data_IF_383702070744
#
_entry.id   IF_383702070744
#
_cell.length_a   1.000
_cell.length_b   1.000
_cell.length_c   1.000
_cell.angle_alpha   90.00
_cell.angle_beta   90.00
_cell.angle_gamma   90.00
#
_symmetry.space_group_name_H-M   'P 1'
#
loop_
_entity.id
_entity.type
_entity.pdbx_description
1 polymer ?
#
# COMPACT_ATOMS: atom_id res chain seq x y z
N UNK A 1 -18.47 72.89 -0.82
CA UNK A 1 -19.20 71.87 -1.54
C UNK A 1 -19.10 70.30 -0.43
N UNK A 2 -19.92 69.83 -0.06
CA UNK A 2 -19.63 68.73 0.79
C UNK A 2 -19.96 67.68 -0.17
N UNK A 3 -18.75 66.78 -0.37
CA UNK A 3 -19.39 64.99 -1.11
C UNK A 3 -20.13 64.43 -0.19
N UNK A 4 -21.47 63.82 -0.89
CA UNK A 4 -22.05 63.15 -0.12
C UNK A 4 -21.36 61.84 0.57
N UNK A 5 -21.39 61.30 1.52
CA UNK A 5 -21.81 60.61 2.04
C UNK A 5 -22.07 59.42 1.69
N UNK A 6 -21.65 58.19 0.53
CA UNK A 6 -22.01 57.56 0.38
C UNK A 6 -22.57 55.98 1.40
N UNK A 7 -23.87 56.51 1.49
CA UNK A 7 -24.53 55.43 2.24
C UNK A 7 -24.26 53.61 2.10
N UNK A 8 -23.99 53.36 2.75
CA UNK A 8 -23.60 51.83 2.21
C UNK A 8 -25.03 51.06 1.72
N UNK A 9 -24.92 50.62 0.91
CA UNK A 9 -26.26 50.20 0.14
C UNK A 9 -26.82 48.49 1.20
N UNK A 10 -28.14 48.52 1.61
CA UNK A 10 -28.14 47.33 2.75
C UNK A 10 -27.60 45.64 2.05
N UNK A 11 -27.60 46.41 0.59
CA UNK A 11 -27.11 44.66 -0.04
C UNK A 11 -26.13 44.34 -0.41
N UNK A 12 -24.74 45.44 -0.45
CA UNK A 12 -23.50 44.60 0.17
C UNK A 12 -23.08 44.57 1.59
N UNK A 13 -24.05 45.37 2.41
CA UNK A 13 -23.65 44.31 4.12
C UNK A 13 -24.00 43.18 4.05
N UNK A 14 -25.29 42.79 3.47
CA UNK A 14 -25.72 41.24 3.38
C UNK A 14 -24.53 40.60 3.01
N UNK A 15 -24.08 40.99 1.71
CA UNK A 15 -22.81 39.84 0.62
C UNK A 15 -21.96 39.97 1.67
N UNK A 16 -21.05 40.82 2.05
CA UNK A 16 -20.28 40.93 3.08
C UNK A 16 -20.53 39.95 4.41
N UNK A 17 -21.68 39.45 4.38
CA UNK A 17 -21.69 39.22 5.64
C UNK A 17 -21.54 37.42 5.55
N UNK A 18 -22.73 37.16 4.03
CA UNK A 18 -22.78 35.68 3.73
C UNK A 18 -21.24 35.29 3.22
N UNK A 19 -20.30 36.17 2.75
CA UNK A 19 -19.04 36.05 2.32
C UNK A 19 -18.12 35.58 3.73
N UNK A 20 -18.34 36.43 4.63
CA UNK A 20 -17.74 36.26 5.86
C UNK A 20 -18.13 34.88 5.89
N UNK A 21 -19.25 34.53 6.46
CA UNK A 21 -19.53 32.85 7.02
C UNK A 21 -19.03 32.19 6.01
N UNK A 22 -19.22 32.00 4.95
CA UNK A 22 -18.72 31.32 4.00
C UNK A 22 -17.10 31.15 4.31
N UNK A 23 -16.17 31.88 4.38
CA UNK A 23 -14.84 32.13 4.89
C UNK A 23 -14.43 31.40 5.95
N UNK A 24 -15.39 31.65 7.04
CA UNK A 24 -15.21 31.01 8.28
C UNK A 24 -15.58 29.40 8.64
N UNK A 25 -16.69 29.56 7.87
CA UNK A 25 -16.97 27.78 7.63
C UNK A 25 -15.90 27.00 6.65
N UNK A 26 -15.49 27.46 5.41
CA UNK A 26 -13.98 27.10 4.90
C UNK A 26 -13.02 26.49 5.87
N UNK A 27 -12.70 28.16 6.94
CA UNK A 27 -11.61 27.74 7.14
C UNK A 27 -12.04 26.51 8.91
N UNK A 28 -13.48 26.48 9.30
CA UNK A 28 -13.41 25.83 10.01
C UNK A 28 -13.43 24.21 9.52
N UNK A 29 -13.90 24.02 8.72
CA UNK A 29 -13.81 22.69 7.70
C UNK A 29 -12.25 22.22 7.66
N UNK A 30 -11.56 23.48 6.91
CA UNK A 30 -10.02 22.68 7.22
C UNK A 30 -9.22 22.91 8.40
N UNK A 31 -9.31 23.18 9.49
CA UNK A 31 -8.77 23.19 10.45
C UNK A 31 -9.12 21.62 10.78
N UNK A 32 -11.04 21.78 11.07
CA UNK A 32 -11.48 19.87 11.47
C UNK A 32 -10.76 18.98 10.84
N UNK A 33 -10.76 19.38 9.07
CA UNK A 33 -10.00 18.15 8.45
C UNK A 33 -8.64 18.05 8.83
N UNK A 34 -7.86 19.00 9.22
CA UNK A 34 -6.50 18.65 9.76
C UNK A 34 -6.25 17.76 11.27
N UNK A 35 -6.59 18.32 11.83
CA UNK A 35 -7.16 18.25 12.95
C UNK A 35 -7.38 16.54 13.16
N UNK A 36 -8.38 16.04 12.27
CA UNK A 36 -8.49 14.65 12.28
C UNK A 36 -7.69 14.14 11.49
N UNK A 37 -7.42 14.65 10.12
CA UNK A 37 -5.95 13.35 9.76
C UNK A 37 -4.69 13.77 10.83
N UNK A 38 -4.55 14.58 11.63
CA UNK A 38 -3.31 14.53 12.68
C UNK A 38 -3.62 13.69 13.73
N UNK A 39 -4.82 13.25 13.78
CA UNK A 39 -5.69 12.50 14.77
C UNK A 39 -5.27 10.95 14.55
N UNK A 40 -4.95 10.53 13.52
CA UNK A 40 -5.09 9.40 13.02
C UNK A 40 -3.74 9.23 13.06
N UNK A 41 -3.05 8.39 14.09
CA UNK A 41 -2.04 7.94 14.56
C UNK A 41 -1.07 6.31 13.17
N UNK A 42 -0.65 7.07 12.15
CA UNK A 42 -0.26 6.20 11.11
C UNK A 42 0.39 5.72 11.58
N UNK A 43 1.46 5.80 12.47
CA UNK A 43 2.64 5.21 13.09
C UNK A 43 2.29 3.82 14.10
N UNK A 44 1.06 4.15 14.50
CA UNK A 44 0.30 2.74 15.19
C UNK A 44 -0.32 1.76 14.38
N UNK A 45 0.23 1.98 13.34
CA UNK A 45 -0.38 0.47 12.32
C UNK A 45 -0.04 -0.43 12.83
N UNK A 46 -0.66 -1.54 12.66
CA UNK A 46 0.36 -2.88 14.14
C UNK A 46 1.02 -2.91 12.45
N UNK A 47 2.33 -3.18 12.75
CA UNK A 47 3.53 -3.65 11.60
C UNK A 47 3.58 -4.93 11.45
N UNK A 48 3.78 -5.60 10.22
CA UNK A 48 3.28 -6.76 9.88
C UNK A 48 4.67 -7.72 10.83
N UNK A 49 4.27 -9.08 11.27
CA UNK A 49 5.12 -9.46 11.71
C UNK A 49 6.13 -10.52 10.68
N UNK A 50 7.35 -10.32 10.80
CA UNK A 50 8.37 -10.77 10.23
C UNK A 50 8.99 -11.75 10.28
N UNK A 51 8.16 -12.56 11.23
CA UNK A 51 8.56 -13.97 12.05
C UNK A 51 7.25 -14.83 11.16
N UNK A 52 5.92 -13.77 11.10
CA UNK A 52 4.72 -14.74 10.76
C UNK A 52 5.03 -16.07 9.71
N UNK A 53 4.14 -16.94 10.03
CA UNK A 53 4.20 -18.59 9.23
C UNK A 53 2.89 -18.69 8.37
N UNK A 54 2.53 -19.90 7.69
CA UNK A 54 0.96 -19.60 7.32
C UNK A 54 0.19 -20.25 8.32
N UNK A 55 0.50 -20.55 9.37
CA UNK A 55 -0.35 -21.08 10.90
C UNK A 55 -1.42 -19.32 11.31
N UNK A 56 -0.76 -18.38 11.43
CA UNK A 56 -1.03 -17.25 11.19
C UNK A 56 -2.43 -16.62 10.28
N UNK A 57 -2.50 -17.27 8.75
CA UNK A 57 -2.97 -16.78 7.90
C UNK A 57 -4.04 -18.03 7.68
N UNK A 58 -5.10 -17.46 8.73
CA UNK A 58 -6.18 -18.50 8.96
C UNK A 58 -7.19 -18.89 7.76
N UNK A 59 -7.17 -18.32 6.72
CA UNK A 59 -7.82 -18.60 5.49
C UNK A 59 -6.95 -19.45 4.21
N UNK A 60 -5.83 -19.51 4.77
CA UNK A 60 -4.64 -20.21 4.11
C UNK A 60 -4.13 -21.36 4.45
N UNK A 61 -4.81 -22.01 5.90
CA UNK A 61 -4.12 -23.25 6.25
C UNK A 61 -5.48 -23.57 6.86
N UNK A 62 -5.14 -25.18 6.26
CA UNK A 62 -4.45 -25.96 5.58
C UNK A 62 -4.50 -25.86 3.50
N UNK A 63 -2.87 -25.09 3.50
CA UNK A 63 -3.00 -25.50 2.29
C UNK A 63 -3.11 -26.97 1.05
N UNK A 64 -3.84 -26.49 0.09
CA UNK A 64 -4.30 -27.90 -0.33
C UNK A 64 -3.01 -28.63 -0.83
N UNK A 65 -2.78 -29.97 -1.20
CA UNK A 65 -1.72 -30.25 -1.92
C UNK A 65 -2.06 -29.96 -3.32
N UNK A 66 -0.99 -29.94 -4.35
CA UNK A 66 -0.86 -29.52 -5.25
C UNK A 66 -1.72 -30.61 -6.84
N UNK A 67 -2.51 -30.56 -7.24
CA UNK A 67 -3.48 -31.12 -7.89
C UNK A 67 -3.63 -30.72 -9.68
N UNK A 68 -3.69 -29.64 -9.93
CA UNK A 68 -4.06 -28.51 -10.94
C UNK A 68 -2.91 -28.74 -12.09
N UNK A 69 -1.90 -28.68 -11.55
CA UNK A 69 -0.67 -28.91 -12.35
C UNK A 69 0.80 -27.22 -11.95
N UNK A 70 1.32 -26.74 -12.95
CA UNK A 70 2.46 -26.21 -12.30
C UNK A 70 2.31 -24.59 -12.89
N UNK A 71 3.04 -23.40 -12.32
CA UNK A 71 2.48 -22.23 -12.79
C UNK A 71 4.32 -21.86 -12.37
N UNK A 72 5.24 -21.43 -13.83
CA UNK A 72 6.36 -20.09 -13.39
C UNK A 72 6.12 -19.34 -13.52
N UNK A 73 6.02 -18.40 -12.10
CA UNK A 73 6.54 -17.16 -11.66
C UNK A 73 7.89 -16.45 -11.90
N UNK A 74 7.84 -15.89 -13.04
CA UNK A 74 9.44 -14.93 -13.44
C UNK A 74 9.60 -14.04 -12.80
N UNK A 75 10.44 -13.38 -11.85
CA UNK A 75 10.45 -12.21 -11.13
C UNK A 75 12.03 -11.49 -12.20
N UNK A 76 12.17 -10.32 -11.68
CA UNK A 76 13.37 -9.26 -12.37
C UNK A 76 14.17 -9.74 -11.60
N UNK A 77 15.70 -9.84 -12.43
CA UNK A 77 17.00 -9.95 -11.94
C UNK A 77 17.17 -9.01 -11.62
N UNK A 78 16.92 -7.87 -12.14
CA UNK A 78 17.49 -6.10 -12.29
C UNK A 78 17.41 -5.34 -10.67
N UNK A 79 19.16 -4.99 -10.50
CA UNK A 79 19.11 -4.38 -9.40
C UNK A 79 18.63 -2.65 -9.64
N UNK A 80 18.66 -2.47 -10.63
CA UNK A 80 18.62 -0.94 -11.04
C UNK A 80 17.77 -0.83 -12.46
N UNK A 81 17.28 0.63 -12.81
CA UNK A 81 16.65 1.00 -13.61
C UNK A 81 17.63 1.45 -14.64
N UNK A 82 17.32 2.21 -15.91
CA UNK A 82 17.88 2.72 -16.25
C UNK A 82 18.24 4.30 -16.11
N UNK A 83 17.87 4.58 -15.30
CA UNK A 83 18.04 6.57 -14.74
C UNK A 83 18.49 5.77 -13.24
N UNK A 84 19.23 4.90 -12.79
CA UNK A 84 20.12 4.16 -12.05
C UNK A 84 19.37 4.06 -10.69
N UNK A 85 18.04 4.73 -10.53
CA UNK A 85 17.29 3.98 -9.49
C UNK A 85 16.91 2.56 -9.18
N UNK A 86 16.98 2.28 -7.92
CA UNK A 86 17.04 1.12 -7.40
C UNK A 86 15.70 0.18 -7.46
N UNK A 87 15.11 -1.16 -8.22
CA UNK A 87 14.33 -1.82 -8.72
C UNK A 87 14.79 -3.60 -7.89
N UNK A 88 13.80 -4.16 -8.37
CA UNK A 88 13.99 -5.03 -7.97
C UNK A 88 12.32 -6.17 -8.33
N UNK A 89 11.84 -7.06 -7.43
CA UNK A 89 10.27 -7.83 -7.55
C UNK A 89 9.51 -7.09 -6.33
N UNK A 90 8.29 -6.59 -6.86
CA UNK A 90 7.94 -6.13 -5.02
C UNK A 90 7.13 -7.65 -4.30
N UNK A 91 7.30 -7.57 -3.06
CA UNK A 91 6.80 -8.96 -2.31
C UNK A 91 5.50 -8.85 -2.45
N UNK A 92 4.87 -8.18 -1.81
CA UNK A 92 3.48 -7.85 -1.71
C UNK A 92 2.76 -8.64 -3.42
N UNK A 93 3.43 -8.10 -4.66
CA UNK A 93 3.05 -8.80 -5.66
C UNK A 93 3.15 -10.26 -6.17
N UNK A 94 4.11 -10.99 -5.62
CA UNK A 94 4.68 -12.48 -5.59
C UNK A 94 3.91 -13.00 -4.76
N UNK A 95 3.63 -12.67 -3.27
CA UNK A 95 3.07 -13.41 -1.93
C UNK A 95 1.71 -13.82 -2.40
N UNK A 96 0.79 -12.66 -2.78
CA UNK A 96 -0.32 -12.20 -2.59
C UNK A 96 -0.36 -13.66 -4.27
N UNK A 97 0.22 -13.45 -5.64
CA UNK A 97 -0.38 -14.61 -6.65
C UNK A 97 -0.09 -15.51 -5.52
N UNK A 98 1.07 -16.54 -5.24
CA UNK A 98 1.50 -17.36 -5.09
C UNK A 98 0.52 -18.10 -4.25
N UNK A 99 0.06 -17.28 -3.19
CA UNK A 99 -1.14 -17.38 -2.30
C UNK A 99 -2.37 -18.09 -3.08
N UNK A 100 -3.08 -17.28 -4.18
CA UNK A 100 -3.94 -17.60 -4.71
C UNK A 100 -3.49 -18.68 -5.41
N UNK A 101 -2.56 -19.01 -6.02
CA UNK A 101 -2.34 -20.40 -6.85
C UNK A 101 -2.28 -21.43 -5.94
N UNK A 102 -1.65 -21.91 -4.64
CA UNK A 102 -1.37 -22.40 -4.23
C UNK A 102 -2.74 -22.74 -3.16
N UNK A 103 -3.68 -21.81 -2.99
CA UNK A 103 -4.88 -22.35 -2.44
C UNK A 103 -5.72 -22.84 -3.54
N UNK A 104 -5.73 -22.63 -4.84
CA UNK A 104 -6.76 -22.92 -6.07
C UNK A 104 -5.52 -24.69 -6.29
N UNK A 105 -4.20 -25.15 -5.53
CA UNK A 105 -3.96 -26.35 -6.36
C UNK A 105 -2.77 -26.54 -7.09
N UNK A 106 -2.59 -25.32 -7.38
CA UNK A 106 -1.78 -25.00 -8.56
C UNK A 106 -0.04 -25.40 -7.61
N UNK A 107 1.03 -26.17 -8.16
CA UNK A 107 2.71 -25.80 -7.92
C UNK A 107 2.86 -24.51 -8.16
N UNK A 108 4.01 -24.06 -7.66
CA UNK A 108 4.59 -22.66 -8.25
C UNK A 108 5.68 -22.81 -7.91
N UNK A 109 6.54 -22.54 -9.13
CA UNK A 109 7.86 -22.25 -9.45
C UNK A 109 8.45 -21.04 -9.27
N UNK A 110 9.37 -20.72 -8.43
CA UNK A 110 9.78 -18.97 -8.63
C UNK A 110 11.17 -19.25 -9.37
N UNK A 111 11.08 -18.39 -10.68
CA UNK A 111 12.58 -18.23 -11.53
C UNK A 111 13.30 -17.02 -11.64
N UNK A 112 14.57 -16.58 -11.21
CA UNK A 112 14.98 -14.98 -11.85
C UNK A 112 16.00 -15.48 -13.01
N UNK A 113 15.68 -14.58 -14.41
CA UNK A 113 16.53 -15.13 -15.75
C UNK A 113 17.86 -14.68 -15.44
N UNK A 114 18.81 -14.13 -14.65
CA UNK A 114 20.11 -14.68 -13.94
C UNK A 114 20.38 -15.57 -13.11
N UNK A 115 19.33 -16.31 -12.32
CA UNK A 115 19.56 -16.91 -11.70
C UNK A 115 19.60 -16.56 -10.21
N UNK A 116 20.24 -17.10 -9.08
CA UNK A 116 20.44 -16.77 -7.89
C UNK A 116 19.05 -16.01 -6.96
N UNK A 117 19.59 -15.31 -5.88
CA UNK A 117 18.71 -14.88 -4.97
C UNK A 117 18.85 -13.19 -5.79
N UNK A 118 17.17 -13.18 -6.63
CA UNK A 118 16.72 -11.81 -6.90
C UNK A 118 16.91 -10.44 -6.12
N UNK A 119 16.86 -9.10 -6.56
CA UNK A 119 16.89 -8.03 -5.98
C UNK A 119 15.02 -8.05 -5.76
N UNK A 120 15.27 -7.97 -4.21
CA UNK A 120 13.50 -7.69 -4.32
C UNK A 120 12.97 -6.22 -2.81
N UNK A 121 11.87 -5.65 -3.27
CA UNK A 121 11.27 -4.32 -2.56
C UNK A 121 10.82 -5.05 -1.90
N UNK A 122 10.26 -3.83 -0.82
CA UNK A 122 9.21 -4.55 0.46
C UNK A 122 8.67 -3.18 0.64
N UNK A 123 7.81 -2.40 0.35
CA UNK A 123 7.23 -1.47 0.06
C UNK A 123 6.12 -1.11 1.18
N UNK A 124 4.60 -2.43 0.87
CA UNK A 124 3.57 -2.59 1.62
C UNK A 124 3.07 -3.88 2.18
N UNK A 125 4.26 -4.87 2.79
CA UNK A 125 4.25 -6.14 3.44
C UNK A 125 3.28 -6.39 4.41
N UNK A 126 2.37 -7.39 4.64
CA UNK A 126 1.54 -7.90 5.77
C UNK A 126 2.10 -9.10 6.43
N UNK A 127 1.43 -9.75 7.10
CA UNK A 127 1.90 -10.91 7.61
C UNK A 127 1.99 -12.07 6.30
N UNK A 128 0.87 -11.98 5.62
CA UNK A 128 0.70 -12.76 4.90
C UNK A 128 2.04 -12.83 3.65
N UNK A 129 2.60 -11.93 3.51
CA UNK A 129 3.78 -11.75 3.00
C UNK A 129 5.00 -12.32 3.20
N UNK A 130 5.04 -11.89 5.05
CA UNK A 130 6.48 -12.53 5.62
C UNK A 130 5.83 -14.28 5.51
N UNK A 131 4.93 -14.41 6.09
CA UNK A 131 4.72 -15.83 5.81
C UNK A 131 4.75 -16.71 4.43
N UNK A 132 4.68 -16.03 3.33
CA UNK A 132 5.12 -16.49 2.15
C UNK A 132 6.68 -17.08 2.22
N UNK A 133 7.28 -16.08 2.55
CA UNK A 133 8.96 -15.59 2.41
C UNK A 133 9.63 -16.49 3.42
N UNK A 134 8.74 -16.81 4.66
CA UNK A 134 9.27 -18.13 5.52
C UNK A 134 8.86 -19.53 5.21
N UNK A 135 8.16 -19.45 4.05
CA UNK A 135 7.74 -20.94 3.41
C UNK A 135 9.57 -22.03 3.34
N UNK A 136 9.43 -22.59 3.54
CA UNK A 136 10.87 -23.36 2.79
C UNK A 136 11.09 -24.08 1.40
N UNK A 137 9.89 -23.38 1.06
CA UNK A 137 10.06 -24.23 -0.68
C UNK A 137 10.81 -22.72 -1.21
N UNK A 138 9.65 -21.60 -0.62
CA UNK A 138 10.31 -20.74 -1.44
C UNK A 138 11.27 -20.14 -0.50
N UNK A 139 12.09 -20.11 0.14
CA UNK A 139 13.14 -19.54 0.56
C UNK A 139 14.37 -20.52 -0.32
N UNK A 140 14.05 -22.20 -0.58
CA UNK A 140 15.17 -22.81 -1.35
C UNK A 140 14.67 -22.66 -3.13
N UNK A 141 13.42 -21.73 -3.50
CA UNK A 141 13.70 -21.73 -5.06
C UNK A 141 13.92 -20.29 -5.12
N UNK A 142 14.39 -18.99 -4.24
CA UNK A 142 14.62 -17.61 -3.97
C UNK A 142 16.13 -17.66 -4.16
N UNK A 143 16.91 -18.90 -3.84
CA UNK A 143 18.39 -19.12 -3.86
C UNK A 143 18.52 -19.69 -4.79
N UNK A 144 18.36 -19.89 -5.89
CA UNK A 144 18.21 -20.82 -6.58
C UNK A 144 18.73 -19.89 -7.72
#
# INVERSE_FOLDING_TARGET
MRIPEQKDRPMTRILKRTLLFLLLTALALGIGSFAYVRSMDLAAQPQADRGADASTIGYHNPLPQPHRGRILTVVSSAETLLDGSKTGFELSELSRAWWVFRANGYAVDIASPAGGEPPMRIDDAVNADYAFLNQPEVQRQLKN
#
